data_IF_488625493262
#
_entry.id   IF_488625493262
#
_cell.length_a   1.000
_cell.length_b   1.000
_cell.length_c   1.000
_cell.angle_alpha   90.00
_cell.angle_beta   90.00
_cell.angle_gamma   90.00
#
_symmetry.space_group_name_H-M   'P 1'
#
loop_
_entity.id
_entity.type
_entity.pdbx_description
1 polymer ?
#
# COMPACT_ATOMS: atom_id res chain seq x y z
N UNK A 1 -8.59 -21.18 32.29
CA UNK A 1 -7.32 -22.18 31.93
C UNK A 1 -6.85 -21.07 30.97
N UNK A 2 -5.71 -20.70 31.31
CA UNK A 2 -4.66 -20.17 30.23
C UNK A 2 -4.32 -20.99 29.17
N UNK A 3 -4.67 -20.89 28.24
CA UNK A 3 -3.75 -21.54 27.24
C UNK A 3 -2.84 -21.18 27.06
N UNK A 4 -1.79 -21.92 27.51
CA UNK A 4 -0.27 -21.96 27.85
C UNK A 4 -0.06 -22.59 26.40
N UNK A 5 0.74 -21.69 25.83
CA UNK A 5 1.59 -21.98 24.52
C UNK A 5 2.64 -22.94 25.16
N UNK A 6 2.64 -23.91 24.13
CA UNK A 6 3.68 -24.75 24.30
C UNK A 6 5.52 -24.01 23.79
N UNK A 7 6.46 -24.09 24.24
CA UNK A 7 7.23 -23.33 24.07
C UNK A 7 7.66 -23.35 22.94
N UNK A 8 7.46 -24.35 21.97
CA UNK A 8 7.86 -24.87 20.70
C UNK A 8 6.55 -24.23 19.51
N UNK A 9 5.50 -23.96 20.29
CA UNK A 9 4.26 -23.24 19.49
C UNK A 9 4.96 -21.98 19.30
N UNK A 10 5.54 -20.82 20.40
CA UNK A 10 6.26 -19.58 20.48
C UNK A 10 7.43 -19.60 19.68
N UNK A 11 8.26 -20.81 19.43
CA UNK A 11 9.31 -20.68 18.79
C UNK A 11 9.30 -20.71 16.75
N UNK A 12 8.02 -21.75 17.10
CA UNK A 12 7.38 -21.61 15.81
C UNK A 12 6.64 -20.20 14.92
N UNK A 13 5.94 -19.51 15.91
CA UNK A 13 5.11 -18.22 15.64
C UNK A 13 6.33 -17.12 15.09
N UNK A 14 7.72 -17.09 16.02
CA UNK A 14 8.40 -16.75 15.79
C UNK A 14 9.15 -16.73 14.24
N UNK A 15 9.57 -18.21 13.84
CA UNK A 15 9.88 -18.52 12.39
C UNK A 15 8.97 -18.22 11.43
N UNK A 16 7.90 -18.60 11.53
CA UNK A 16 6.95 -18.42 11.16
C UNK A 16 6.25 -16.76 10.13
N UNK A 17 6.55 -15.80 11.54
CA UNK A 17 6.04 -14.09 11.42
C UNK A 17 6.73 -14.10 10.10
N UNK A 18 8.38 -13.95 9.83
CA UNK A 18 8.85 -13.15 8.68
C UNK A 18 8.79 -13.89 7.39
N UNK A 19 8.49 -14.95 7.27
CA UNK A 19 7.65 -15.95 6.10
C UNK A 19 6.08 -15.18 5.91
N UNK A 20 5.51 -15.00 6.72
CA UNK A 20 4.42 -14.59 6.71
C UNK A 20 4.00 -13.35 6.26
N UNK A 21 4.96 -12.53 6.76
CA UNK A 21 5.31 -11.04 6.23
C UNK A 21 6.06 -10.81 4.58
N UNK A 22 6.80 -11.71 4.53
CA UNK A 22 7.71 -11.91 3.06
C UNK A 22 6.76 -12.11 2.08
N UNK A 23 5.49 -13.45 2.33
CA UNK A 23 4.76 -13.89 1.70
C UNK A 23 3.49 -12.77 1.13
N UNK A 24 2.95 -11.94 2.45
CA UNK A 24 2.02 -10.61 2.06
C UNK A 24 2.97 -9.96 1.33
N UNK A 25 3.79 -9.20 1.46
CA UNK A 25 4.75 -8.41 0.21
C UNK A 25 5.23 -9.12 -0.78
N UNK A 26 5.32 -9.90 -1.11
CA UNK A 26 5.49 -10.56 -2.68
C UNK A 26 4.23 -10.45 -3.03
N UNK A 27 2.99 -10.99 -2.54
CA UNK A 27 1.37 -10.86 -3.23
C UNK A 27 1.06 -9.68 -3.43
N UNK A 28 1.38 -8.77 -2.73
CA UNK A 28 1.31 -7.17 -2.86
C UNK A 28 2.22 -6.49 -4.24
N UNK A 29 3.09 -6.95 -4.30
CA UNK A 29 4.16 -6.94 -5.40
C UNK A 29 3.62 -7.25 -6.92
N UNK A 30 2.74 -8.92 -6.86
CA UNK A 30 2.57 -9.37 -7.89
C UNK A 30 0.96 -8.68 -8.42
N UNK A 31 0.01 -8.19 -7.31
CA UNK A 31 -1.03 -7.69 -7.73
C UNK A 31 -0.49 -6.12 -7.91
N UNK A 32 0.37 -5.31 -7.33
CA UNK A 32 0.95 -4.49 -8.49
C UNK A 32 1.01 -4.24 -9.54
N UNK A 33 2.19 -5.21 -9.60
CA UNK A 33 2.64 -4.99 -11.46
C UNK A 33 1.56 -5.49 -12.11
N UNK A 34 0.19 -6.32 -11.66
CA UNK A 34 -0.91 -6.25 -12.78
C UNK A 34 -1.34 -5.16 -13.04
N UNK A 35 -1.18 -4.52 -11.77
CA UNK A 35 -2.61 -3.05 -11.55
C UNK A 35 -1.34 -2.11 -12.69
N UNK A 36 -0.36 -2.42 -12.77
CA UNK A 36 0.38 -1.08 -13.48
C UNK A 36 0.71 -1.46 -14.94
N UNK A 37 0.60 -3.02 -14.95
CA UNK A 37 0.23 -3.68 -16.95
C UNK A 37 -1.33 -3.15 -17.09
N UNK A 38 -2.75 -3.23 -16.59
CA UNK A 38 -4.07 -2.91 -16.28
C UNK A 38 -3.32 -1.51 -16.73
N UNK A 39 -3.19 -0.58 -16.47
CA UNK A 39 -3.80 0.93 -16.09
C UNK A 39 -2.60 1.67 -17.13
N UNK A 40 -1.88 0.77 -17.95
CA UNK A 40 -0.70 1.58 -18.89
C UNK A 40 -1.43 2.51 -19.76
N UNK A 41 -2.83 3.10 -19.79
CA UNK A 41 -2.87 3.71 -21.02
C UNK A 41 -4.09 4.91 -20.22
N UNK A 42 -4.03 4.35 -18.84
CA UNK A 42 -5.11 5.39 -18.06
C UNK A 42 -4.18 6.44 -18.04
N UNK A 43 -5.10 7.48 -17.70
CA UNK A 43 -4.58 9.20 -17.55
C UNK A 43 -4.10 9.19 -16.27
N UNK A 44 -2.80 10.34 -16.53
CA UNK A 44 -2.45 10.68 -15.22
C UNK A 44 -2.68 11.76 -14.64
N UNK A 45 -3.14 11.73 -13.26
CA UNK A 45 -3.48 12.90 -12.21
C UNK A 45 -2.33 12.72 -11.04
N UNK A 46 -2.48 14.44 -10.37
CA UNK A 46 -1.87 14.48 -9.02
C UNK A 46 -2.81 14.06 -8.12
N UNK A 47 -2.47 13.42 -7.24
CA UNK A 47 -3.15 13.12 -5.64
C UNK A 47 -2.75 13.57 -4.54
N UNK A 48 -3.07 14.13 -3.05
CA UNK A 48 -2.85 14.31 -1.92
C UNK A 48 -3.05 13.15 -1.51
N UNK A 49 -1.69 12.78 -0.51
CA UNK A 49 -1.85 11.96 0.46
C UNK A 49 -2.68 12.53 1.61
N UNK A 50 -3.84 12.03 2.28
CA UNK A 50 -4.92 12.69 2.86
C UNK A 50 -4.87 11.40 4.38
N UNK A 51 -4.45 10.54 4.80
CA UNK A 51 -4.75 9.21 5.81
C UNK A 51 -3.84 8.56 5.85
N UNK A 52 -2.79 8.09 6.56
CA UNK A 52 -2.07 7.06 6.77
C UNK A 52 -2.49 6.41 8.12
N UNK A 53 -2.61 4.95 7.65
CA UNK A 53 -2.76 3.95 8.52
C UNK A 53 -1.97 3.02 8.99
N UNK A 54 -1.16 2.88 10.07
CA UNK A 54 -0.02 2.10 10.21
C UNK A 54 -0.63 0.61 10.89
N UNK A 55 0.09 -0.20 9.82
CA UNK A 55 -0.48 -1.71 10.12
C UNK A 55 0.64 -2.54 11.09
N UNK A 56 0.24 -2.52 12.23
CA UNK A 56 0.59 -3.02 13.67
C UNK A 56 1.51 -4.76 13.22
N UNK A 57 0.64 -5.27 12.79
CA UNK A 57 1.28 -6.89 12.17
C UNK A 57 1.98 -6.74 11.75
N UNK A 58 2.77 -6.00 10.26
CA UNK A 58 3.78 -5.83 9.46
C UNK A 58 4.46 -4.98 9.33
N UNK A 59 5.64 -4.64 8.68
CA UNK A 59 6.54 -2.98 8.64
C UNK A 59 5.70 -2.33 7.79
N UNK A 60 4.66 -1.98 7.53
CA UNK A 60 3.91 -1.20 6.40
C UNK A 60 2.83 -0.32 6.73
N UNK A 61 2.54 0.52 6.31
CA UNK A 61 0.99 1.51 6.20
C UNK A 61 0.37 1.43 5.23
N UNK A 62 -0.84 1.87 5.43
CA UNK A 62 -1.89 2.15 4.52
C UNK A 62 -2.21 3.39 4.05
N UNK A 63 -1.40 4.00 3.01
CA UNK A 63 -1.88 5.55 2.74
C UNK A 63 -2.64 5.54 1.76
N UNK A 64 -4.02 7.06 2.27
CA UNK A 64 -5.38 6.71 1.16
C UNK A 64 -4.83 8.26 0.72
N UNK A 65 -5.16 8.53 -0.44
CA UNK A 65 -5.03 9.67 -1.44
C UNK A 65 -6.17 9.86 -1.42
N UNK A 66 -6.47 11.47 -2.12
CA UNK A 66 -7.28 11.82 -3.28
C UNK A 66 -6.65 12.34 -4.24
N UNK A 67 -7.91 12.24 -5.29
CA UNK A 67 -6.99 13.08 -6.19
C UNK A 67 -8.41 13.85 -7.14
N UNK A 68 -8.22 14.51 -8.39
CA UNK A 68 -8.98 15.19 -8.88
C UNK A 68 -9.53 14.35 -10.35
N UNK A 69 -10.29 13.90 -10.50
CA UNK A 69 -10.98 13.39 -11.98
C UNK A 69 -12.07 14.01 -12.48
N UNK A 70 -12.17 14.00 -13.73
CA UNK A 70 -13.21 14.56 -14.57
C UNK A 70 -14.57 14.54 -14.02
N UNK A 71 -15.27 13.75 -13.19
CA UNK A 71 -16.14 13.72 -12.10
C UNK A 71 -16.20 14.00 -11.29
N UNK A 72 -14.91 14.65 -10.72
CA UNK A 72 -15.09 15.30 -9.44
C UNK A 72 -14.19 14.57 -8.24
N UNK A 73 -13.95 14.58 -6.98
CA UNK A 73 -12.79 14.08 -6.05
C UNK A 73 -12.87 12.58 -6.40
N UNK A 74 -11.82 11.74 -6.37
CA UNK A 74 -12.29 10.68 -5.76
C UNK A 74 -10.79 10.03 -5.07
N UNK A 75 -10.75 9.00 -4.42
CA UNK A 75 -10.03 8.52 -3.49
C UNK A 75 -9.58 7.36 -3.87
N UNK A 76 -8.18 6.72 -3.31
CA UNK A 76 -8.02 5.36 -3.19
C UNK A 76 -6.54 5.30 -2.03
N UNK A 77 -6.14 3.82 -2.47
CA UNK A 77 -4.83 3.79 -1.02
C UNK A 77 -3.60 2.56 -1.80
N UNK A 78 -2.73 2.88 -1.17
CA UNK A 78 -1.65 1.79 -1.94
C UNK A 78 -1.22 1.63 -0.51
N UNK A 79 -0.36 0.10 -0.36
CA UNK A 79 0.53 0.01 0.91
C UNK A 79 2.14 0.10 0.84
N UNK A 80 2.80 0.99 1.39
CA UNK A 80 4.04 1.49 1.74
C UNK A 80 4.83 0.79 2.93
N UNK A 81 5.60 0.00 2.32
CA UNK A 81 6.36 -0.73 3.32
C UNK A 81 7.47 -0.46 3.84
N UNK A 82 7.89 -0.65 5.15
CA UNK A 82 9.13 -0.21 5.56
C UNK A 82 10.36 -1.12 4.81
N UNK A 83 11.54 -0.37 4.62
CA UNK A 83 12.93 -1.52 4.22
C UNK A 83 14.11 -0.30 4.88
N UNK A 84 15.08 -0.75 4.86
CA UNK A 84 16.46 -0.03 5.40
C UNK A 84 16.43 0.84 4.36
N UNK A 85 16.60 0.69 2.89
CA UNK A 85 16.67 1.69 2.63
C UNK A 85 15.72 2.67 1.73
N UNK A 86 14.69 2.46 2.51
CA UNK A 86 13.74 3.54 2.36
C UNK A 86 13.08 3.53 3.48
N UNK A 87 13.93 4.91 4.38
CA UNK A 87 13.61 5.35 5.45
C UNK A 87 12.85 6.96 5.46
N UNK A 88 12.07 7.58 3.89
CA UNK A 88 11.59 8.43 3.94
C UNK A 88 10.12 8.19 4.33
N UNK A 89 9.92 9.06 5.63
CA UNK A 89 8.25 9.19 5.93
C UNK A 89 7.65 10.58 5.08
N UNK A 90 6.65 9.48 4.67
CA UNK A 90 5.04 9.68 4.19
C UNK A 90 4.41 10.68 5.14
N UNK A 91 3.97 11.84 4.76
CA UNK A 91 3.15 12.71 5.30
C UNK A 91 1.91 13.28 4.93
N UNK A 92 0.83 13.20 5.64
CA UNK A 92 -0.19 13.82 4.97
C UNK A 92 -0.14 15.03 4.48
N UNK A 93 -0.55 15.44 3.19
CA UNK A 93 -0.45 16.47 2.42
C UNK A 93 0.70 16.32 1.40
N UNK A 94 1.91 15.34 1.35
CA UNK A 94 2.31 14.73 0.50
C UNK A 94 1.68 14.70 -0.99
N UNK A 95 2.38 14.91 -2.31
CA UNK A 95 1.97 15.00 -3.64
C UNK A 95 2.16 13.22 -3.82
N UNK A 96 1.34 13.20 -4.74
CA UNK A 96 1.57 11.27 -5.59
C UNK A 96 0.60 11.60 -6.63
N UNK A 97 1.35 10.83 -7.97
CA UNK A 97 1.22 10.81 -9.02
C UNK A 97 0.36 9.33 -9.06
N UNK A 98 -0.96 9.29 -9.41
CA UNK A 98 -1.76 8.12 -9.76
C UNK A 98 -2.04 8.06 -11.06
N UNK A 99 -2.29 7.00 -11.47
CA UNK A 99 -3.48 7.15 -12.92
C UNK A 99 -4.93 6.27 -12.00
N UNK A 100 -5.53 6.94 -13.34
CA UNK A 100 -7.17 6.51 -12.91
C UNK A 100 -7.87 5.99 -14.33
N UNK A 101 -8.85 4.75 -13.97
CA UNK A 101 -9.53 4.53 -15.60
C UNK A 101 -10.67 5.43 -15.77
N UNK A 102 -10.67 5.77 -16.65
CA UNK A 102 -11.27 6.96 -17.27
C UNK A 102 -12.80 6.68 -17.52
N UNK A 103 -13.28 4.99 -17.90
CA UNK A 103 -14.34 4.20 -17.56
C UNK A 103 -14.95 4.20 -16.17
N UNK A 104 -14.22 4.36 -15.18
CA UNK A 104 -14.85 3.91 -13.66
C UNK A 104 -13.69 4.99 -12.67
N UNK A 105 -13.87 6.23 -12.90
CA UNK A 105 -13.08 6.59 -11.95
C UNK A 105 -12.57 6.61 -10.66
N UNK A 106 -13.70 5.76 -10.08
CA UNK A 106 -12.47 5.54 -8.43
C UNK A 106 -11.97 4.50 -8.43
N UNK A 107 -11.84 4.01 -9.51
CA UNK A 107 -10.38 2.65 -9.64
C UNK A 107 -9.15 3.59 -10.18
N UNK A 108 -7.98 3.64 -9.27
CA UNK A 108 -7.02 4.48 -9.36
C UNK A 108 -5.61 3.64 -8.90
N UNK A 109 -4.57 3.70 -9.70
CA UNK A 109 -3.60 3.04 -9.57
C UNK A 109 -2.14 4.44 -8.81
N UNK A 110 -1.59 3.89 -7.65
CA UNK A 110 -0.50 4.94 -7.17
C UNK A 110 0.79 4.63 -8.42
N UNK A 111 1.55 5.48 -8.64
CA UNK A 111 2.81 5.42 -9.24
C UNK A 111 3.31 5.55 -8.70
N UNK A 112 3.63 6.51 -8.14
CA UNK A 112 5.18 7.20 -7.19
C UNK A 112 4.75 8.83 -6.49
N UNK A 113 5.83 8.77 -5.65
CA UNK A 113 5.50 10.11 -4.73
C UNK A 113 6.18 11.46 -5.61
N UNK A 114 5.90 12.02 -5.89
CA UNK A 114 6.15 13.76 -6.41
C UNK A 114 7.67 14.12 -5.51
N UNK A 115 8.51 14.50 -6.22
CA UNK A 115 9.58 15.13 -5.41
C UNK A 115 9.65 16.59 -5.39
#
# INVERSE_FOLDING_TARGET
MAAAFLPWEKWLARLLHPIAVAIKRWLYQVRRNRCLERSQDWPQTQGTVIVINWDSSCPREEIFYSYSAEQGYQSGSFWHWFDRSNLNQVRVGDQVVVRYDPGNQQDSVFLQFCE
#
